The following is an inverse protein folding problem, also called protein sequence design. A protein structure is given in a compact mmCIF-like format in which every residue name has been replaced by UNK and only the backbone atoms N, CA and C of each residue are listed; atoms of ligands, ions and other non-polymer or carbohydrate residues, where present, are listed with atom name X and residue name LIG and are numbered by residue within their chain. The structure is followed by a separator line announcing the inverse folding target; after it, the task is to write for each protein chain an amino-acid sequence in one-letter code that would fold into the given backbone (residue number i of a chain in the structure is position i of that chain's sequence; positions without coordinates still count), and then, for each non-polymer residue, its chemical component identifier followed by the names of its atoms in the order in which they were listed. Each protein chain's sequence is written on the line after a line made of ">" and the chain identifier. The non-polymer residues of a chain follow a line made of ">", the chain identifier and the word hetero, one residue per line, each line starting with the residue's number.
data_IF_826253267203
#
_entry.id   IF_826253267203
#
_cell.length_a   1.000
_cell.length_b   1.000
_cell.length_c   1.000
_cell.angle_alpha   90.00
_cell.angle_beta   90.00
_cell.angle_gamma   90.00
#
_symmetry.space_group_name_H-M   'P 1'
#
loop_
_entity.id
_entity.type
_entity.pdbx_description
1 polymer ?
#
# COMPACT_ATOMS: atom_id res chain seq x y z
N UNK A 1 17.50 -16.36 13.36
CA UNK A 1 16.38 -15.46 13.60
C UNK A 1 15.01 -16.18 12.33
N UNK A 2 13.95 -16.91 13.73
CA UNK A 2 12.61 -17.34 12.91
C UNK A 2 12.09 -16.79 11.46
N UNK A 3 12.34 -17.33 10.44
CA UNK A 3 11.80 -16.70 9.32
C UNK A 3 10.49 -16.61 9.23
N UNK A 4 9.73 -16.10 10.38
CA UNK A 4 8.27 -15.74 10.13
C UNK A 4 7.81 -15.12 9.02
N UNK A 5 7.08 -15.08 7.73
CA UNK A 5 6.50 -14.13 7.63
C UNK A 5 5.41 -13.57 7.67
N UNK A 6 5.61 -12.73 8.38
CA UNK A 6 4.77 -11.26 9.15
C UNK A 6 4.26 -10.47 8.18
N UNK A 7 3.34 -10.81 7.16
CA UNK A 7 2.41 -10.10 6.32
C UNK A 7 1.67 -9.56 7.19
N UNK A 8 1.44 -9.88 8.31
CA UNK A 8 1.01 -8.99 9.75
C UNK A 8 1.50 -7.95 10.56
N UNK A 9 3.04 -7.73 10.01
CA UNK A 9 3.52 -6.51 10.28
C UNK A 9 2.44 -5.09 10.32
N UNK A 10 2.11 -5.13 9.47
CA UNK A 10 1.78 -3.65 8.74
C UNK A 10 -0.51 -4.25 8.98
N UNK A 11 -0.85 -5.63 8.56
CA UNK A 11 -2.14 -5.61 8.65
C UNK A 11 -2.87 -6.39 10.02
N UNK A 12 -2.03 -6.85 10.86
CA UNK A 12 -2.36 -6.59 12.35
C UNK A 12 -2.50 -5.24 13.17
N UNK A 13 -1.37 -4.65 13.07
CA UNK A 13 -1.66 -3.03 13.82
C UNK A 13 -2.97 -2.63 13.25
N UNK A 14 -3.27 -2.46 11.97
CA UNK A 14 -4.28 -1.95 11.50
C UNK A 14 -5.62 -2.53 11.69
N UNK A 15 -5.68 -4.40 11.78
CA UNK A 15 -6.58 -4.77 12.04
C UNK A 15 -7.13 -4.50 13.63
N UNK A 16 -5.72 -4.71 14.54
CA UNK A 16 -6.17 -3.61 15.88
C UNK A 16 -7.08 -2.43 16.23
N UNK A 17 -6.21 -1.52 15.44
CA UNK A 17 -6.98 0.16 15.25
C UNK A 17 -8.30 -0.12 14.78
N UNK A 18 -8.45 -1.24 13.23
CA UNK A 18 -10.48 -1.29 12.92
C UNK A 18 -11.28 -2.04 14.09
N UNK A 19 -10.29 -3.11 14.63
CA UNK A 19 -11.77 -3.75 15.23
C UNK A 19 -11.65 -2.88 16.93
N UNK A 20 -11.04 -1.86 17.19
CA UNK A 20 -11.42 -1.07 18.51
C UNK A 20 -12.44 0.02 17.85
N UNK A 21 -12.09 0.72 16.28
CA UNK A 21 -13.64 1.40 15.91
C UNK A 21 -14.38 0.57 15.38
N UNK A 22 -14.98 -0.21 15.14
CA UNK A 22 -15.78 -0.97 14.88
C UNK A 22 -15.47 -2.78 14.78
N UNK A 23 -16.07 -3.59 16.34
CA UNK A 23 -16.30 -4.72 16.57
C UNK A 23 -16.35 -5.83 15.33
N UNK A 24 -17.27 -5.33 14.48
CA UNK A 24 -17.75 -6.32 13.08
C UNK A 24 -16.87 -6.35 12.50
N UNK A 25 -15.32 -5.20 12.27
CA UNK A 25 -14.30 -4.85 11.58
C UNK A 25 -13.75 -6.67 11.19
N UNK A 26 -13.43 -7.66 12.58
CA UNK A 26 -12.67 -8.53 12.91
C UNK A 26 -13.41 -9.62 12.46
N UNK A 27 -14.57 -9.79 12.32
CA UNK A 27 -15.48 -11.26 11.71
C UNK A 27 -15.01 -11.28 10.56
N UNK A 28 -15.56 -9.58 9.32
CA UNK A 28 -15.49 -9.74 8.49
C UNK A 28 -13.97 -9.65 7.90
N UNK A 29 -12.82 -9.59 8.18
CA UNK A 29 -11.43 -9.86 8.06
C UNK A 29 -11.10 -11.27 8.19
N UNK A 30 -11.61 -11.88 9.07
CA UNK A 30 -11.12 -13.23 9.00
C UNK A 30 -12.19 -13.97 7.88
N UNK A 31 -13.36 -13.71 7.70
CA UNK A 31 -13.88 -14.61 6.98
C UNK A 31 -13.24 -14.25 5.15
N UNK A 32 -12.78 -12.95 5.20
CA UNK A 32 -12.79 -12.56 4.11
C UNK A 32 -11.09 -12.80 3.46
N UNK A 33 -10.25 -13.33 4.59
CA UNK A 33 -9.07 -13.85 4.55
C UNK A 33 -9.28 -15.12 4.35
N UNK A 34 -9.81 -15.84 4.67
CA UNK A 34 -10.30 -17.10 4.73
C UNK A 34 -10.51 -17.70 3.51
N UNK A 35 -11.42 -16.98 2.57
CA UNK A 35 -12.31 -17.22 1.31
C UNK A 35 -11.11 -16.67 0.60
N UNK A 36 -10.51 -15.70 0.61
CA UNK A 36 -9.10 -15.21 -0.33
C UNK A 36 -8.35 -16.60 -0.42
N UNK A 37 -7.98 -16.91 0.90
CA UNK A 37 -6.88 -17.91 1.13
C UNK A 37 -7.57 -19.50 0.04
N UNK A 38 -8.55 -19.99 0.37
CA UNK A 38 -9.95 -21.14 -0.13
C UNK A 38 -9.43 -20.89 -1.61
N UNK A 39 -9.89 -19.52 -2.01
CA UNK A 39 -9.68 -18.73 -3.47
C UNK A 39 -8.61 -19.50 -4.10
N UNK A 40 -7.12 -18.59 -3.57
CA UNK A 40 -5.73 -18.89 -3.95
C UNK A 40 -5.55 -20.10 -4.21
N UNK A 41 -5.67 -21.44 -3.23
CA UNK A 41 -5.76 -22.77 -3.02
C UNK A 41 -6.32 -23.14 -4.77
N UNK A 42 -7.72 -23.05 -5.11
CA UNK A 42 -8.37 -23.49 -5.91
C UNK A 42 -7.40 -23.02 -7.50
N UNK A 43 -7.03 -21.32 -7.22
CA UNK A 43 -6.46 -20.68 -8.13
C UNK A 43 -5.25 -21.61 -8.64
N UNK A 44 -4.19 -21.77 -7.65
CA UNK A 44 -3.06 -22.07 -7.79
C UNK A 44 -2.98 -23.34 -8.22
N UNK A 45 -3.92 -24.53 -7.69
CA UNK A 45 -4.43 -25.65 -8.62
C UNK A 45 -4.78 -26.06 -9.69
N UNK A 46 -5.51 -24.92 -10.41
CA UNK A 46 -6.21 -24.68 -11.59
C UNK A 46 -5.20 -24.34 -12.95
N UNK A 47 -4.30 -23.26 -12.52
CA UNK A 47 -3.80 -22.23 -13.15
C UNK A 47 -2.42 -22.14 -12.74
N UNK A 48 -1.07 -22.01 -13.07
CA UNK A 48 0.47 -22.26 -13.31
C UNK A 48 0.52 -20.30 -12.29
N UNK A 49 -0.16 -20.03 -11.34
CA UNK A 49 -0.03 -18.62 -11.03
C UNK A 49 0.83 -18.70 -10.02
N UNK A 50 1.53 -18.12 -9.96
CA UNK A 50 2.84 -17.83 -8.75
C UNK A 50 3.63 -16.55 -8.61
N UNK A 51 3.92 -16.31 -7.59
CA UNK A 51 4.57 -15.17 -7.74
C UNK A 51 3.60 -13.97 -7.55
N UNK A 52 3.68 -13.40 -8.41
CA UNK A 52 3.17 -11.71 -8.81
C UNK A 52 2.18 -12.05 -8.96
N UNK A 53 1.43 -12.45 -9.64
CA UNK A 53 -0.13 -12.67 -10.38
C UNK A 53 -1.11 -12.81 -9.06
N UNK A 54 -0.02 -14.29 -7.73
CA UNK A 54 -0.69 -14.94 -6.85
C UNK A 54 -1.15 -13.42 -5.60
N UNK A 55 -0.54 -12.44 -5.89
CA UNK A 55 -1.51 -11.81 -5.10
C UNK A 55 -1.47 -10.82 -5.40
N UNK A 56 -2.34 -10.11 -6.53
CA UNK A 56 -3.15 -9.66 -7.71
C UNK A 56 -4.22 -10.21 -7.17
N UNK A 57 -4.23 -11.55 -7.41
CA UNK A 57 -5.39 -12.17 -7.33
C UNK A 57 -6.16 -12.34 -5.90
N UNK A 58 -5.02 -12.60 -4.75
CA UNK A 58 -5.54 -12.64 -3.59
C UNK A 58 -6.10 -11.59 -2.88
N UNK A 59 -5.35 -10.05 -3.46
CA UNK A 59 -6.11 -8.49 -3.07
C UNK A 59 -7.31 -8.80 -3.86
N UNK A 60 -7.72 -8.98 -5.25
CA UNK A 60 -9.01 -9.02 -5.68
C UNK A 60 -10.06 -9.76 -5.10
N UNK A 61 -9.62 -11.64 -4.44
CA UNK A 61 -10.71 -12.05 -4.03
C UNK A 61 -10.54 -12.06 -2.60
N UNK A 62 -10.06 -11.12 -1.70
CA UNK A 62 -9.98 -11.06 -0.21
C UNK A 62 -10.76 -9.39 -0.27
N UNK A 63 -10.49 -8.05 -1.36
CA UNK A 63 -11.60 -7.55 -1.26
C UNK A 63 -12.49 -7.79 -1.81
N UNK A 64 -13.26 -9.29 -2.68
CA UNK A 64 -14.54 -9.31 -3.07
C UNK A 64 -15.58 -9.01 -2.01
N UNK A 65 -15.44 -9.50 -0.93
CA UNK A 65 -16.06 -10.02 0.11
C UNK A 65 -16.61 -8.57 0.71
N UNK A 66 -15.94 -7.49 1.25
CA UNK A 66 -16.05 -6.12 1.68
C UNK A 66 -16.98 -5.57 0.77
N UNK A 67 -16.30 -5.97 -0.60
CA UNK A 67 -17.26 -5.24 -1.21
C UNK A 67 -18.51 -5.67 -1.73
N UNK A 68 -18.67 -6.73 -1.58
CA UNK A 68 -20.22 -7.68 -2.04
C UNK A 68 -21.22 -7.18 -0.74
N UNK A 69 -20.57 -7.44 0.47
CA UNK A 69 -21.34 -7.05 1.71
C UNK A 69 -21.75 -5.61 1.92
N UNK A 70 -20.96 -4.64 1.24
CA UNK A 70 -21.63 -3.47 1.10
C UNK A 70 -22.21 -2.89 -0.39
N UNK A 71 -22.19 -3.71 -1.03
CA UNK A 71 -23.23 -3.35 -2.27
C UNK A 71 -24.61 -4.01 -2.06
N UNK A 72 -24.13 -4.93 -0.87
CA UNK A 72 -25.94 -5.48 -1.12
C UNK A 72 -26.98 -5.00 0.08
N UNK A 73 -25.33 -4.94 1.66
CA UNK A 73 -26.42 -4.33 3.04
C UNK A 73 -25.83 -2.76 3.36
N UNK A 74 -25.41 -2.51 2.33
CA UNK A 74 -25.13 -0.77 2.46
C UNK A 74 -25.93 0.13 2.83
N UNK A 75 -26.74 -0.27 2.17
CA UNK A 75 -28.27 0.63 2.38
C UNK A 75 -28.88 0.79 4.07
N UNK A 76 -28.38 -0.45 5.11
CA UNK A 76 -29.16 -0.78 5.92
C UNK A 76 -27.91 -0.19 6.92
N UNK A 77 -26.91 0.02 6.96
CA UNK A 77 -25.90 -0.20 7.42
C UNK A 77 -24.94 1.01 7.45
N UNK A 78 -25.84 2.67 6.69
CA UNK A 78 -24.86 3.52 6.39
C UNK A 78 -23.68 3.95 7.32
N UNK A 79 -23.80 4.42 8.51
CA UNK A 79 -23.09 5.02 9.56
C UNK A 79 -22.02 3.87 9.49
N UNK A 80 -22.29 2.59 9.83
CA UNK A 80 -20.95 1.68 10.48
C UNK A 80 -19.69 2.02 9.39
N UNK A 81 -20.25 1.86 7.97
CA UNK A 81 -18.55 1.61 7.34
C UNK A 81 -18.42 2.86 6.32
N UNK A 82 -18.37 4.26 6.84
CA UNK A 82 -18.27 5.63 5.98
C UNK A 82 -16.44 5.09 6.46
N UNK A 83 -15.50 5.48 5.40
CA UNK A 83 -14.21 5.71 5.00
C UNK A 83 -13.21 4.69 5.18
N UNK A 84 -13.53 3.99 6.72
CA UNK A 84 -12.58 3.32 7.73
C UNK A 84 -12.67 2.11 6.53
N UNK A 85 -13.90 1.23 6.12
CA UNK A 85 -13.61 -0.05 5.38
C UNK A 85 -12.90 -0.20 4.17
N UNK A 86 -12.54 0.92 3.36
CA UNK A 86 -12.20 0.01 2.06
C UNK A 86 -10.52 0.35 2.24
N UNK A 87 -9.14 0.80 3.15
CA UNK A 87 -8.18 0.74 3.16
C UNK A 87 -8.21 -1.17 3.87
N UNK A 88 -8.77 -1.39 4.71
CA UNK A 88 -8.78 -2.84 5.65
C UNK A 88 -9.78 -3.84 4.46
N UNK A 89 -10.10 -3.60 3.36
CA UNK A 89 -10.61 -4.92 2.58
C UNK A 89 -9.51 -5.23 1.34
N UNK A 90 -8.39 -4.61 1.74
CA UNK A 90 -6.70 -4.86 0.49
C UNK A 90 -6.26 -6.18 1.79
N UNK A 91 -6.10 -5.98 3.11
CA UNK A 91 -5.21 -6.47 3.71
C UNK A 91 -5.87 -8.08 3.83
N UNK A 92 -7.22 -8.47 3.84
CA UNK A 92 -7.47 -10.08 4.25
C UNK A 92 -6.86 -10.31 3.01
N UNK A 93 -6.56 -10.29 2.10
CA UNK A 93 -5.69 -10.82 0.39
C UNK A 93 -4.49 -10.51 1.21
N UNK A 94 -3.86 -9.28 1.77
CA UNK A 94 -2.60 -9.54 1.78
C UNK A 94 -2.17 -10.43 2.42
N UNK A 95 -2.84 -10.93 3.56
CA UNK A 95 -2.68 -11.80 4.82
C UNK A 95 -3.04 -13.15 4.20
N UNK A 96 -3.51 -13.66 3.50
CA UNK A 96 -4.15 -14.98 2.74
C UNK A 96 -3.13 -15.20 2.23
N UNK A 97 -2.06 -14.46 0.92
CA UNK A 97 -1.21 -14.51 0.13
C UNK A 97 0.09 -14.94 1.08
N UNK A 98 0.12 -14.09 1.90
CA UNK A 98 1.28 -14.06 2.96
C UNK A 98 1.72 -15.33 3.68
N UNK A 99 0.09 -16.11 4.22
CA UNK A 99 -0.14 -16.88 4.96
C UNK A 99 0.14 -18.62 3.90
N UNK A 100 -0.07 -18.37 2.35
CA UNK A 100 0.04 -19.47 1.73
C UNK A 100 1.86 -19.63 1.72
N UNK A 101 2.04 -18.43 1.58
CA UNK A 101 4.06 -18.25 1.21
C UNK A 101 4.88 -18.44 2.60
N UNK A 102 4.12 -19.23 3.84
CA UNK A 102 4.37 -19.82 5.01
C UNK A 102 4.68 -21.67 4.58
N UNK A 103 6.08 -22.25 5.25
CA UNK A 103 6.57 -23.32 5.19
C UNK A 103 5.42 -24.06 6.24
N UNK A 104 4.82 -25.32 5.75
CA UNK A 104 3.75 -25.91 6.95
C UNK A 104 4.02 -25.66 7.85
N UNK A 105 5.25 -26.32 8.53
CA UNK A 105 5.61 -26.14 9.98
C UNK A 105 5.69 -24.81 10.68
N UNK A 106 5.78 -23.82 9.84
CA UNK A 106 6.11 -22.20 10.65
C UNK A 106 4.51 -21.46 10.70
N UNK A 107 3.88 -21.61 9.70
CA UNK A 107 2.21 -21.38 9.54
C UNK A 107 1.15 -21.48 10.78
N UNK A 108 1.31 -22.48 11.76
CA UNK A 108 1.16 -22.41 13.19
C UNK A 108 1.27 -21.06 13.89
N UNK A 109 2.81 -21.32 13.91
CA UNK A 109 3.37 -20.93 15.19
C UNK A 109 3.15 -18.59 14.36
N UNK A 110 3.25 -18.35 13.04
CA UNK A 110 2.95 -17.46 12.46
C UNK A 110 1.95 -16.75 12.94
N UNK A 111 0.81 -18.13 12.71
CA UNK A 111 -1.09 -17.55 13.02
C UNK A 111 -0.85 -17.34 14.75
N UNK A 112 -0.17 -17.59 15.66
CA UNK A 112 -0.34 -17.80 17.00
C UNK A 112 -0.05 -16.74 17.79
N UNK A 113 1.42 -16.35 16.82
CA UNK A 113 1.62 -14.86 17.30
C UNK A 113 1.16 -13.67 16.55
N UNK A 114 0.44 -13.91 15.39
CA UNK A 114 -0.03 -12.92 15.18
C UNK A 114 -1.60 -12.65 16.07
N UNK A 115 -1.99 -13.66 16.33
CA UNK A 115 -3.04 -13.38 17.07
C UNK A 115 -2.35 -13.15 18.97
N UNK A 116 -1.55 -13.06 19.16
CA UNK A 116 -0.79 -12.83 20.28
C UNK A 116 -0.60 -11.42 20.32
N UNK A 117 0.23 -11.09 19.04
CA UNK A 117 0.14 -9.15 18.94
C UNK A 117 -0.98 -9.02 18.80
N UNK A 118 -1.92 -9.42 18.06
CA UNK A 118 -3.23 -8.92 17.90
C UNK A 118 -4.37 -8.09 19.36
N UNK A 119 -4.21 -9.69 20.21
CA UNK A 119 -4.30 -9.30 21.72
C UNK A 119 -3.77 -8.41 21.99
N UNK A 120 -2.79 -8.14 21.98
CA UNK A 120 -1.36 -7.39 22.44
C UNK A 120 -2.19 -6.09 22.44
N UNK A 121 -2.26 -5.34 20.96
CA UNK A 121 -2.63 -4.36 20.68
C UNK A 121 -3.44 -4.28 21.01
N UNK A 122 -4.65 -4.73 20.53
CA UNK A 122 -6.32 -4.68 20.76
C UNK A 122 -6.46 -4.02 22.39
N UNK A 123 -5.72 -4.97 23.36
CA UNK A 123 -6.09 -4.66 24.44
C UNK A 123 -5.16 -3.72 25.36
N UNK A 124 -3.96 -2.65 24.55
CA UNK A 124 -3.30 -2.16 24.76
C UNK A 124 -4.46 -0.80 24.11
N UNK A 125 -5.19 -0.46 23.51
CA UNK A 125 -5.88 0.41 22.87
C UNK A 125 -6.91 0.27 23.57
N UNK A 126 -7.42 -0.84 23.86
CA UNK A 126 -8.94 -0.99 25.11
C UNK A 126 -8.38 -0.12 26.34
N UNK A 127 -7.27 -0.41 26.79
CA UNK A 127 -6.76 -0.14 28.02
C UNK A 127 -6.36 1.89 27.74
N UNK A 128 -5.58 1.89 26.83
CA UNK A 128 -5.90 3.31 26.56
C UNK A 128 -7.04 4.39 26.20
N UNK A 129 -8.14 3.57 25.70
CA UNK A 129 -9.62 4.34 25.56
C UNK A 129 -10.28 3.79 27.32
N UNK A 130 -9.84 5.26 27.57
CA UNK A 130 -10.01 5.21 29.63
C UNK A 130 -11.12 6.64 29.60
N UNK A 131 -11.49 6.46 30.63
CA UNK A 131 -11.88 8.21 31.07
C UNK A 131 -10.69 8.81 31.49
N UNK A 132 -9.73 8.15 32.36
CA UNK A 132 -8.83 8.65 32.82
C UNK A 132 -7.75 9.16 31.42
N UNK A 133 -7.84 8.62 30.47
CA UNK A 133 -6.47 9.18 29.52
C UNK A 133 -7.97 9.88 28.58
N UNK A 134 -9.37 10.14 28.59
CA UNK A 134 -9.85 11.03 27.87
C UNK A 134 -9.04 12.67 28.05
N UNK A 135 -9.46 13.28 28.93
CA UNK A 135 -8.71 14.66 29.14
C UNK A 135 -7.37 14.94 28.08
N UNK A 136 -6.55 13.79 28.46
CA UNK A 136 -5.06 14.19 27.62
C UNK A 136 -5.01 13.94 26.21
N UNK A 137 -5.72 12.59 25.43
CA UNK A 137 -5.20 12.26 24.58
C UNK A 137 -6.88 12.28 23.88
N UNK A 138 -8.06 12.75 24.28
CA UNK A 138 -9.03 12.91 23.54
C UNK A 138 -9.17 14.08 22.72
N UNK A 139 -8.12 15.25 23.75
CA UNK A 139 -8.16 16.59 23.29
C UNK A 139 -6.42 17.06 22.87
N UNK A 140 -5.58 16.23 22.53
CA UNK A 140 -4.18 16.73 22.29
C UNK A 140 -4.01 16.01 20.99
N UNK A 141 -4.27 14.95 20.79
CA UNK A 141 -4.91 13.57 19.84
C UNK A 141 -5.64 13.80 19.11
N UNK A 142 -5.45 13.55 17.66
CA UNK A 142 -6.90 13.64 16.92
C UNK A 142 -7.60 12.18 17.22
N UNK A 143 -8.74 12.03 17.53
CA UNK A 143 -9.91 11.92 18.50
C UNK A 143 -10.56 10.65 17.55
N UNK A 144 -9.44 9.82 17.22
CA UNK A 144 -10.19 8.80 16.09
C UNK A 144 -11.01 7.63 17.24
N UNK A 145 -9.98 6.95 18.17
CA UNK A 145 -10.46 6.23 18.89
C UNK A 145 -11.43 6.09 20.18
N UNK A 146 -11.45 7.70 20.44
CA UNK A 146 -12.58 9.02 21.63
C UNK A 146 -13.52 9.43 21.00
N UNK A 147 -14.23 9.23 19.17
CA UNK A 147 -15.15 9.41 18.60
C UNK A 147 -16.57 8.48 18.67
N UNK A 148 -17.63 8.86 18.21
CA UNK A 148 -19.07 8.57 18.35
C UNK A 148 -18.87 7.42 17.70
N UNK A 149 -17.97 7.74 16.76
CA UNK A 149 -17.93 6.72 15.25
C UNK A 149 -17.54 5.33 16.06
N UNK A 150 -16.57 5.21 17.38
CA UNK A 150 -15.70 4.38 17.88
C UNK A 150 -16.70 3.29 18.97
N UNK A 151 -16.84 1.79 18.50
CA UNK A 151 -17.71 1.13 19.33
C UNK A 151 -16.88 0.74 20.60
N UNK A 152 -15.60 0.91 20.54
CA UNK A 152 -15.17 1.09 22.19
C UNK A 152 -15.09 1.75 23.22
N UNK A 153 -15.36 3.67 22.32
CA UNK A 153 -15.43 4.26 22.84
C UNK A 153 -17.02 5.01 23.52
N UNK A 154 -17.71 4.34 22.52
CA UNK A 154 -19.09 4.58 22.91
C UNK A 154 -19.74 3.25 23.86
N UNK A 155 -18.81 1.95 24.07
CA UNK A 155 -19.44 0.95 24.62
C UNK A 155 -18.89 1.32 25.86
N UNK A 156 -17.72 2.07 26.00
CA UNK A 156 -17.13 2.73 27.49
C UNK A 156 -17.75 3.99 27.92
N UNK A 157 -18.76 4.29 27.51
CA UNK A 157 -19.64 5.77 27.63
C UNK A 157 -18.50 6.34 27.93
N UNK A 158 -17.13 6.78 26.82
CA UNK A 158 -16.03 8.20 26.58
C UNK A 158 -15.91 8.66 25.94
N UNK A 159 -17.35 8.30 24.70
CA UNK A 159 -17.26 9.05 23.33
C UNK A 159 -17.17 10.51 23.38
N UNK A 160 -16.11 11.22 23.03
CA UNK A 160 -16.48 13.27 22.59
C UNK A 160 -17.51 13.17 21.33
N UNK A 161 -17.81 14.23 21.67
CA UNK A 161 -19.11 15.00 20.95
C UNK A 161 -18.48 15.65 20.11
N UNK A 162 -17.17 15.25 19.30
CA UNK A 162 -16.98 16.03 17.59
C UNK A 162 -18.19 15.81 16.26
N UNK A 163 -17.99 16.74 15.58
CA UNK A 163 -18.56 16.61 14.11
C UNK A 163 -17.81 15.81 13.20
N UNK A 164 -18.98 14.47 13.02
CA UNK A 164 -17.83 13.65 11.82
C UNK A 164 -17.10 13.90 10.79
N UNK A 165 -16.08 13.73 10.54
CA UNK A 165 -15.42 13.78 8.80
C UNK A 165 -16.52 13.28 8.07
N UNK A 166 -16.86 14.31 7.04
CA UNK A 166 -17.50 13.87 5.64
C UNK A 166 -16.50 12.88 4.92
N UNK A 167 -17.68 12.18 4.82
CA UNK A 167 -17.07 10.86 3.47
C UNK A 167 -16.69 12.55 2.10
N UNK A 168 -15.29 11.49 1.67
CA UNK A 168 -14.52 12.37 0.86
C UNK A 168 -15.16 12.06 -1.12
N UNK A 169 -14.53 10.34 -0.82
CA UNK A 169 -15.18 9.75 -2.48
C UNK A 169 -16.31 9.16 -1.58
N UNK A 170 -17.62 8.61 -3.18
CA UNK A 170 -17.66 7.23 -2.94
C UNK A 170 -17.66 6.63 -2.92
N UNK A 171 -17.58 5.43 -2.73
CA UNK A 171 -16.97 3.97 -2.17
C UNK A 171 -16.30 3.30 -3.46
N UNK A 172 -17.31 3.23 -4.60
CA UNK A 172 -16.80 2.59 -5.84
C UNK A 172 -16.07 3.67 -6.89
N UNK A 173 -16.00 4.87 -6.87
CA UNK A 173 -14.59 5.48 -7.27
C UNK A 173 -13.65 5.18 -6.56
N UNK A 174 -13.61 5.35 -5.00
CA UNK A 174 -12.71 5.21 -4.21
C UNK A 174 -11.96 3.50 -4.76
N UNK A 175 -12.80 2.33 -4.94
CA UNK A 175 -12.26 0.68 -5.78
C UNK A 175 -11.41 1.17 -6.95
N UNK A 176 -12.36 1.70 -8.32
CA UNK A 176 -11.52 2.34 -9.37
C UNK A 176 -10.65 2.94 -9.29
N UNK A 177 -10.48 4.03 -8.38
CA UNK A 177 -8.78 4.74 -8.46
C UNK A 177 -8.10 3.51 -7.60
N UNK A 178 -8.03 2.97 -6.95
CA UNK A 178 -7.17 1.91 -6.49
C UNK A 178 -6.81 1.11 -7.39
N UNK A 179 -8.23 0.65 -7.93
CA UNK A 179 -7.50 -0.43 -9.78
C UNK A 179 -6.88 0.23 -10.49
N UNK A 180 -7.06 1.58 -10.87
CA UNK A 180 -6.34 2.18 -11.19
C UNK A 180 -4.84 2.48 -10.87
N UNK A 181 -5.24 2.78 -9.76
CA UNK A 181 -3.71 2.59 -9.05
C UNK A 181 -2.67 2.00 -9.02
N UNK A 182 -3.36 0.21 -9.10
CA UNK A 182 -2.82 -1.15 -9.03
C UNK A 182 -1.83 -1.16 -10.71
N UNK A 183 -2.73 -0.70 -11.24
CA UNK A 183 -2.28 -0.97 -12.61
C UNK A 183 -1.40 -0.05 -12.96
N UNK A 184 -1.16 1.43 -12.72
CA UNK A 184 -0.28 2.28 -12.81
C UNK A 184 1.00 1.73 -11.79
N UNK A 185 0.83 0.73 -11.07
CA UNK A 185 1.90 0.68 -10.19
C UNK A 185 2.83 -0.53 -10.72
N UNK A 186 1.88 -1.27 -11.44
CA UNK A 186 2.33 -2.70 -12.18
C UNK A 186 3.18 -2.30 -13.35
N UNK A 187 2.70 -1.07 -14.14
CA UNK A 187 3.90 -0.92 -15.66
C UNK A 187 4.87 0.15 -15.02
N UNK A 188 4.60 0.65 -13.66
CA UNK A 188 5.75 1.29 -13.52
C UNK A 188 6.97 0.50 -13.01
N UNK A 189 6.31 -0.54 -12.33
CA UNK A 189 7.34 -1.76 -11.84
C UNK A 189 8.08 -2.86 -13.10
N UNK A 190 6.68 -3.16 -13.67
CA UNK A 190 7.31 -3.74 -14.74
C UNK A 190 8.60 -3.07 -15.97
N UNK A 191 8.29 -1.46 -15.86
CA UNK A 191 8.95 -0.98 -16.61
C UNK A 191 10.57 -0.61 -16.15
N UNK A 192 10.24 -0.19 -14.94
CA UNK A 192 11.07 0.59 -14.21
C UNK A 192 11.88 -0.38 -13.27
N UNK A 193 11.00 -1.32 -12.60
CA UNK A 193 12.33 -2.30 -11.60
C UNK A 193 11.88 -1.36 -10.57
N UNK A 194 10.89 -0.71 -10.09
CA UNK A 194 10.95 0.28 -9.18
C UNK A 194 9.45 0.66 -7.82
N UNK A 195 9.54 -0.14 -6.90
CA UNK A 195 8.26 -0.33 -6.12
C UNK A 195 7.70 1.06 -5.72
N UNK A 196 7.06 2.11 -6.16
CA UNK A 196 6.45 2.95 -5.59
C UNK A 196 5.54 3.64 -4.44
N UNK A 197 5.38 2.04 -4.28
CA UNK A 197 4.01 1.88 -3.32
C UNK A 197 3.06 2.38 -3.48
N UNK A 198 2.04 1.35 -4.21
CA UNK A 198 0.68 1.88 -5.22
C UNK A 198 -0.39 2.67 -4.01
N UNK A 199 -0.58 1.63 -3.20
CA UNK A 199 -1.25 1.91 -2.01
C UNK A 199 -1.16 3.33 -1.15
N UNK A 200 0.10 3.53 -1.14
CA UNK A 200 0.10 4.51 -0.19
C UNK A 200 0.01 6.23 -1.45
N UNK A 201 0.45 5.69 -2.97
CA UNK A 201 0.24 6.99 -3.60
C UNK A 201 -1.28 7.17 -3.51
N UNK A 202 -2.36 6.52 -4.21
CA UNK A 202 -3.89 6.20 -4.38
C UNK A 202 -3.97 7.04 -2.70
N UNK A 203 -4.08 6.40 -1.57
CA UNK A 203 -4.51 6.65 -0.77
C UNK A 203 -4.05 8.78 -0.45
N UNK A 204 -2.82 8.71 -0.70
CA UNK A 204 -2.66 10.17 -0.63
C UNK A 204 -3.47 11.43 -1.02
N UNK A 205 -3.64 10.70 -2.72
CA UNK A 205 -4.42 11.58 -3.36
C UNK A 205 -5.82 11.47 -2.90
N UNK A 206 -6.00 10.26 -2.44
CA UNK A 206 -7.70 10.83 -1.67
C UNK A 206 -7.13 11.81 -0.15
N UNK A 207 -6.18 11.65 0.64
CA UNK A 207 -6.03 12.24 2.07
C UNK A 207 -5.86 13.96 1.30
N UNK A 208 -5.09 14.06 0.45
CA UNK A 208 -5.27 15.54 -0.16
C UNK A 208 -6.41 16.07 -0.27
N UNK A 209 -7.49 15.60 -0.60
CA UNK A 209 -8.56 15.88 -1.32
C UNK A 209 -9.26 16.24 0.44
N UNK A 210 -9.13 15.63 0.97
CA UNK A 210 -9.44 16.07 2.71
C UNK A 210 -8.56 16.76 3.52
N UNK A 211 -7.50 16.85 3.59
CA UNK A 211 -6.64 17.86 3.99
C UNK A 211 -5.44 18.04 3.52
N UNK A 212 -4.73 18.71 3.13
CA UNK A 212 -3.30 19.49 2.53
C UNK A 212 -2.08 19.03 3.42
N UNK A 213 -2.47 18.99 4.18
CA UNK A 213 -1.28 18.83 5.76
C UNK A 213 -1.14 17.24 5.91
N UNK A 214 -1.74 16.64 5.32
CA UNK A 214 -1.81 14.74 5.32
C UNK A 214 -0.16 15.00 4.15
N UNK A 215 -0.73 15.52 3.24
CA UNK A 215 0.67 15.82 2.11
C UNK A 215 2.20 15.95 3.03
N UNK A 216 2.10 17.06 3.52
CA UNK A 216 3.21 17.58 4.21
C UNK A 216 3.68 16.74 5.55
N UNK A 217 2.82 15.95 6.28
CA UNK A 217 2.84 14.85 7.24
C UNK A 217 3.61 13.82 6.29
N UNK A 218 3.23 13.12 5.43
CA UNK A 218 3.90 12.10 4.64
C UNK A 218 5.06 12.71 4.34
N UNK A 219 5.51 13.30 4.07
CA UNK A 219 6.81 13.84 2.99
C UNK A 219 7.82 14.45 5.03
N UNK A 220 7.17 14.38 5.62
CA UNK A 220 7.89 14.65 6.91
C UNK A 220 8.08 13.38 7.52
N UNK A 221 7.21 12.33 7.37
CA UNK A 221 7.36 11.42 7.79
C UNK A 221 8.12 10.13 6.80
N UNK A 222 8.10 10.30 5.98
CA UNK A 222 8.93 9.04 4.86
C UNK A 222 10.81 9.58 5.11
N UNK A 223 10.89 11.14 5.78
CA UNK A 223 12.34 11.51 5.43
C UNK A 223 12.60 11.01 7.06
N UNK A 224 12.08 10.71 8.01
CA UNK A 224 12.32 10.73 9.12
C UNK A 224 12.73 9.34 9.40
N UNK A 225 11.24 8.44 8.38
CA UNK A 225 11.42 6.87 8.55
C UNK A 225 12.59 6.42 7.48
N UNK A 226 13.16 6.96 6.72
CA UNK A 226 13.90 6.84 6.03
C UNK A 226 15.17 6.91 6.45
N UNK A 227 15.44 7.64 7.39
CA UNK A 227 16.86 7.96 8.49
C UNK A 227 16.52 7.07 9.72
N UNK A 228 16.01 7.19 10.40
CA UNK A 228 15.68 5.93 10.90
C UNK A 228 16.25 4.06 10.57
N UNK A 229 15.55 4.36 9.16
CA UNK A 229 15.47 2.61 8.49
C UNK A 229 17.00 2.59 8.44
N UNK A 230 17.88 3.73 8.01
CA UNK A 230 19.26 3.54 7.82
C UNK A 230 20.51 3.18 9.16
N UNK A 231 19.51 4.22 9.82
CA UNK A 231 20.36 3.91 11.67
C UNK A 231 20.30 2.64 11.86
N UNK A 232 19.23 1.85 11.96
CA UNK A 232 18.90 0.72 12.38
C UNK A 232 19.66 -0.24 11.68
N UNK A 233 19.37 0.04 10.43
CA UNK A 233 20.24 -1.32 8.99
C UNK A 233 21.58 -0.73 9.57
N UNK A 234 22.10 -0.28 9.48
CA UNK A 234 23.88 0.56 9.77
C UNK A 234 24.33 -0.73 11.02
N UNK A 235 23.32 -0.55 12.75
CA UNK A 235 23.98 -0.47 13.74
C UNK A 235 23.65 -1.95 13.90
N UNK A 236 22.27 -2.49 13.22
CA UNK A 236 21.74 -3.82 13.53
C UNK A 236 22.20 -5.19 12.25
N UNK A 237 22.14 -4.55 11.25
CA UNK A 237 22.08 -5.46 10.12
C UNK A 237 20.85 -5.56 9.57
N UNK A 238 20.05 -5.76 10.46
CA UNK A 238 18.17 -5.85 10.06
C UNK A 238 18.12 -5.58 8.83
N UNK A 239 17.63 -6.84 7.90
CA UNK A 239 17.36 -6.35 6.56
C UNK A 239 15.77 -7.10 6.51
N UNK A 240 15.15 -6.61 4.90
CA UNK A 240 14.32 -7.55 4.53
C UNK A 240 13.05 -7.03 5.53
N UNK A 241 11.84 -8.35 6.08
CA UNK A 241 10.42 -7.87 6.17
C UNK A 241 11.03 -7.35 7.74
N UNK A 242 11.54 -7.64 8.55
CA UNK A 242 11.51 -6.73 10.10
C UNK A 242 11.94 -4.91 9.66
N UNK A 243 12.58 -4.60 8.76
CA UNK A 243 13.61 -3.61 8.75
C UNK A 243 11.74 -2.67 8.01
N UNK A 244 10.74 -3.42 7.47
CA UNK A 244 9.41 -3.14 7.08
C UNK A 244 8.71 -2.94 8.23
N UNK A 245 8.46 -3.56 9.18
CA UNK A 245 7.62 -3.62 10.16
C UNK A 245 8.13 -2.49 11.44
N UNK A 246 9.60 -2.49 11.28
CA UNK A 246 10.29 -1.03 11.88
C UNK A 246 9.85 0.39 11.60
N UNK A 247 10.19 0.76 10.08
CA UNK A 247 10.23 1.60 9.34
C UNK A 247 8.47 2.13 9.64
N UNK A 248 7.63 1.15 9.36
CA UNK A 248 6.03 1.01 9.55
C UNK A 248 5.51 1.67 11.17
N UNK A 249 6.33 0.96 12.25
CA UNK A 249 5.88 1.05 13.66
C UNK A 249 6.47 2.57 13.72
N UNK A 250 7.72 2.90 13.37
CA UNK A 250 8.38 4.26 13.71
C UNK A 250 7.56 5.28 13.05
N UNK A 251 7.15 5.04 11.46
CA UNK A 251 6.28 5.76 11.16
C UNK A 251 4.79 6.19 11.79
N UNK A 252 4.31 5.59 12.52
CA UNK A 252 2.82 5.61 13.16
C UNK A 252 3.63 6.19 14.64
N UNK A 253 4.44 5.94 15.33
CA UNK A 253 4.80 6.74 16.28
C UNK A 253 5.23 8.20 16.20
N UNK A 254 5.98 8.67 15.03
CA UNK A 254 6.11 9.75 14.60
C UNK A 254 5.27 10.35 14.35
N UNK A 255 4.09 9.99 13.54
CA UNK A 255 2.96 10.17 12.80
C UNK A 255 1.99 11.06 14.08
N UNK A 256 2.47 10.93 15.83
CA UNK A 256 1.39 11.08 16.33
C UNK A 256 2.26 12.84 16.41
N UNK A 257 3.12 13.00 17.19
CA UNK A 257 3.43 14.23 17.59
C UNK A 257 2.92 15.56 16.28
N UNK A 258 3.50 14.77 15.27
CA UNK A 258 3.58 15.78 13.92
C UNK A 258 2.05 15.89 13.80
N UNK A 259 1.22 14.86 14.01
CA UNK A 259 -0.31 15.09 13.52
C UNK A 259 -0.26 16.71 14.50
N UNK A 260 -0.20 16.14 16.08
CA UNK A 260 -0.80 17.45 16.94
C UNK A 260 -0.17 18.71 16.27
N UNK A 261 1.26 18.55 15.99
CA UNK A 261 1.68 19.89 15.34
C UNK A 261 1.07 20.99 14.29
N UNK A 262 1.17 19.61 13.25
CA UNK A 262 0.33 20.43 12.11
C UNK A 262 -1.04 20.37 12.26
N UNK A 263 -1.73 20.22 13.26
CA UNK A 263 -3.47 20.45 13.94
C UNK A 263 -4.55 19.67 12.93
N UNK A 264 -3.96 18.29 12.56
CA UNK A 264 -4.85 17.28 11.97
C UNK A 264 -5.39 16.82 12.34
N UNK A 265 -7.32 16.83 12.10
CA UNK A 265 -8.53 16.46 12.79
C UNK A 265 -8.52 14.66 12.07
N UNK A 266 -7.93 14.33 11.19
CA UNK A 266 -8.41 13.18 10.94
C UNK A 266 -7.24 11.96 11.02
N UNK A 267 -7.06 11.66 12.52
CA UNK A 267 -6.32 11.02 13.21
C UNK A 267 -6.00 9.90 12.22
N UNK A 268 -6.95 9.04 11.97
CA UNK A 268 -7.14 7.75 11.08
C UNK A 268 -6.22 7.83 10.18
N UNK A 269 -6.22 9.04 9.36
CA UNK A 269 -5.52 9.08 7.76
C UNK A 269 -4.63 9.36 8.17
N UNK A 270 -4.36 9.83 9.58
CA UNK A 270 -2.69 10.55 9.92
C UNK A 270 -2.06 9.00 10.25
N UNK A 271 -2.51 8.22 10.83
CA UNK A 271 -1.80 7.03 11.16
C UNK A 271 -1.81 5.93 10.05
N UNK A 272 -2.48 6.10 8.86
CA UNK A 272 -2.61 5.62 7.74
C UNK A 272 -1.14 6.36 7.14
N UNK A 273 -1.32 7.33 7.03
CA UNK A 273 -0.39 7.91 6.43
C UNK A 273 1.41 7.84 6.76
N UNK A 274 1.59 7.27 8.35
CA UNK A 274 2.42 7.26 9.16
C UNK A 274 3.24 5.79 8.31
N UNK A 275 2.24 4.42 8.65
CA UNK A 275 2.66 3.30 7.82
C UNK A 275 3.13 3.61 6.76
N UNK A 276 2.17 4.63 5.82
CA UNK A 276 2.38 4.54 3.94
C UNK A 276 3.78 4.92 4.60
N UNK A 277 4.31 6.16 4.72
CA UNK A 277 5.48 6.40 4.90
C UNK A 277 6.87 5.98 5.56
N UNK A 278 6.61 5.06 6.03
CA UNK A 278 7.41 3.96 6.69
C UNK A 278 7.75 3.19 5.79
N UNK A 279 6.35 2.41 5.08
CA UNK A 279 7.19 1.30 4.32
C UNK A 279 7.49 1.87 2.78
N UNK A 280 7.06 3.12 2.50
CA UNK A 280 7.86 3.96 0.87
C UNK A 280 9.25 3.66 1.70
N UNK A 281 9.25 4.60 3.05
CA UNK A 281 10.88 4.53 3.29
C UNK A 281 11.63 3.48 3.25
N UNK A 282 11.33 2.01 3.02
CA UNK A 282 11.97 1.20 3.18
C UNK A 282 11.84 0.83 1.54
N UNK A 283 11.01 0.91 0.71
CA UNK A 283 11.57 0.82 -0.88
C UNK A 283 12.30 1.78 -1.26
N UNK A 284 12.61 2.87 -0.62
CA UNK A 284 13.42 3.77 -1.32
C UNK A 284 14.86 3.12 -0.60
N UNK A 285 14.69 2.92 0.46
CA UNK A 285 16.40 1.70 0.66
C UNK A 285 16.66 1.02 0.19
N UNK A 286 15.96 -0.34 0.03
CA UNK A 286 16.08 -1.02 -0.61
C UNK A 286 16.34 -0.75 -2.13
N UNK A 287 15.67 0.27 -2.90
CA UNK A 287 15.52 0.42 -4.22
C UNK A 287 17.55 0.43 -4.87
N UNK A 288 17.50 0.07 -5.63
CA UNK A 288 19.48 -0.02 -6.31
C UNK A 288 19.89 1.30 -6.26
N UNK A 289 20.63 2.13 -5.99
CA UNK A 289 21.36 3.06 -5.88
C UNK A 289 21.29 4.24 -7.29
N UNK A 290 21.42 3.53 -8.12
CA UNK A 290 21.39 4.06 -9.51
C UNK A 290 19.69 4.26 -9.71
N UNK A 291 18.28 3.51 -9.25
CA UNK A 291 17.33 3.83 -9.37
C UNK A 291 16.52 4.40 -8.71
N UNK A 292 17.73 4.65 -7.31
CA UNK A 292 16.65 5.64 -6.25
C UNK A 292 16.70 7.18 -6.76
N UNK A 293 17.20 7.50 -7.77
CA UNK A 293 16.69 9.01 -8.20
C UNK A 293 15.68 9.01 -8.62
N UNK A 294 14.93 7.48 -9.62
CA UNK A 294 13.78 7.59 -10.40
C UNK A 294 12.56 7.38 -9.49
N UNK A 295 12.88 7.09 -8.07
CA UNK A 295 12.00 6.73 -7.12
C UNK A 295 10.94 8.29 -6.93
N UNK A 296 11.36 9.15 -6.83
CA UNK A 296 11.12 10.52 -6.44
C UNK A 296 9.85 10.69 -7.65
N UNK A 297 10.39 11.18 -8.87
CA UNK A 297 9.56 11.65 -10.07
C UNK A 297 8.52 10.27 -10.47
N UNK A 298 8.92 9.27 -10.16
CA UNK A 298 7.84 8.41 -10.61
C UNK A 298 6.88 8.31 -9.36
N UNK A 299 7.08 8.68 -8.12
CA UNK A 299 6.15 8.68 -7.56
C UNK A 299 5.20 9.60 -7.09
N UNK A 300 5.67 10.90 -7.43
CA UNK A 300 5.39 12.38 -7.42
C UNK A 300 4.57 12.45 -8.97
N UNK A 301 4.97 12.00 -9.86
CA UNK A 301 3.97 11.59 -11.22
C UNK A 301 2.91 10.94 -11.05
N UNK A 302 3.07 9.67 -10.32
CA UNK A 302 1.93 8.85 -10.32
C UNK A 302 0.91 9.49 -8.83
N UNK A 303 1.23 10.08 -8.14
CA UNK A 303 0.56 11.07 -7.09
C UNK A 303 0.02 12.02 -7.91
N UNK A 304 0.21 12.92 -8.55
CA UNK A 304 -0.43 14.19 -9.36
C UNK A 304 -1.07 13.13 -10.06
N UNK A 305 -1.06 12.26 -11.27
CA UNK A 305 -1.86 11.66 -11.88
C UNK A 305 -3.63 11.21 -11.37
N UNK A 306 -2.84 10.39 -10.18
CA UNK A 306 -4.50 9.87 -9.43
C UNK A 306 -4.55 11.25 -9.03
N UNK A 307 -3.94 12.35 -7.95
CA UNK A 307 -4.96 13.53 -7.69
C UNK A 307 -6.15 14.32 -8.31
N UNK A 308 -5.67 14.21 -9.65
CA UNK A 308 -6.09 14.83 -11.17
C UNK A 308 -7.23 13.82 -11.16
N UNK A 309 -7.20 12.42 -11.44
CA UNK A 309 -8.45 11.54 -11.27
C UNK A 309 -9.69 11.90 -10.31
N UNK A 310 -9.01 11.48 -8.55
CA UNK A 310 -9.90 11.89 -7.23
C UNK A 310 -10.24 13.18 -7.70
N UNK A 311 -9.45 14.30 -8.03
CA UNK A 311 -10.18 15.74 -8.23
C UNK A 311 -11.31 15.55 -9.32
N UNK A 312 -11.37 14.94 -10.12
CA UNK A 312 -12.16 14.59 -11.30
C UNK A 312 -13.83 13.97 -10.28
N UNK A 313 -13.61 13.84 -9.71
CA UNK A 313 -14.64 12.35 -9.22
C UNK A 313 -15.45 12.90 -7.75
N UNK A 314 -14.14 13.82 -6.82
CA UNK A 314 -14.52 13.44 -5.44
C UNK A 314 -14.92 15.12 -4.83
N UNK A 315 -15.35 15.21 -3.53
CA UNK A 315 -15.76 16.55 -3.07
C UNK A 315 -14.36 16.91 -2.69
N UNK A 316 -14.18 18.08 -2.48
CA UNK A 316 -13.01 18.39 -1.88
C UNK A 316 -13.30 19.40 -0.46
N UNK A 317 -13.04 18.71 1.08
CA UNK A 317 -13.04 19.39 1.97
C UNK A 317 -12.72 20.21 2.02
N UNK A 318 -12.96 21.46 3.12
CA UNK A 318 -12.97 22.90 3.36
C UNK A 318 -10.80 23.04 3.61
N UNK A 319 -10.65 21.95 4.06
CA UNK A 319 -8.77 21.68 3.89
C UNK A 319 -7.97 21.70 2.83
N UNK A 320 -9.14 20.59 2.21
CA UNK A 320 -8.19 19.82 0.79
C UNK A 320 -7.83 20.70 -0.34
N UNK A 321 -7.07 20.14 -0.61
CA UNK A 321 -6.27 20.60 -2.06
C UNK A 321 -6.59 19.33 -3.58
N UNK A 322 -6.69 19.84 -4.69
CA UNK A 322 -7.12 21.04 -5.14
C UNK A 322 -8.24 21.96 -4.89
N UNK A 323 -8.95 23.22 -4.34
CA UNK A 323 -9.65 24.31 -4.21
C UNK A 323 -10.34 23.90 -5.75
N UNK A 324 -9.63 24.77 -6.54
CA UNK A 324 -9.89 25.32 -8.04
C UNK A 324 -9.79 23.93 -8.80
N UNK A 325 -10.49 23.48 -10.01
CA UNK A 325 -9.88 22.48 -10.81
C UNK A 325 -10.59 22.57 -11.81
N UNK A 326 -10.11 23.25 -12.69
CA UNK A 326 -10.98 23.24 -14.33
C UNK A 326 -9.70 22.83 -15.21
N UNK A 327 -10.28 23.52 -16.59
CA UNK A 327 -8.84 22.98 -18.03
C UNK A 327 -7.27 23.32 -17.36
N UNK A 328 -7.31 24.27 -17.07
CA UNK A 328 -5.97 24.88 -15.79
C UNK A 328 -5.46 24.00 -15.27
N UNK A 329 -6.02 24.16 -14.58
CA UNK A 329 -4.96 22.73 -13.36
C UNK A 329 -5.36 21.18 -14.30
N UNK A 330 -6.08 20.90 -14.90
CA UNK A 330 -5.76 19.74 -15.63
C UNK A 330 -4.67 19.52 -16.47
N UNK A 331 -4.33 20.77 -16.93
CA UNK A 331 -3.18 20.74 -18.34
C UNK A 331 -1.86 21.02 -17.11
N UNK A 332 -1.77 22.00 -16.24
CA UNK A 332 -0.71 21.34 -15.60
C UNK A 332 -0.48 20.40 -14.92
N UNK A 333 -1.23 19.58 -14.20
CA UNK A 333 -1.44 17.90 -13.35
C UNK A 333 -0.67 17.43 -15.00
N UNK A 334 -1.31 17.14 -16.07
CA UNK A 334 -0.87 16.39 -16.80
C UNK A 334 0.31 16.61 -17.56
N UNK A 335 0.96 18.44 -17.79
CA UNK A 335 2.06 18.79 -17.86
C UNK A 335 3.35 18.16 -16.51
N UNK A 336 3.16 18.43 -15.58
CA UNK A 336 3.71 17.67 -14.18
C UNK A 336 3.58 16.11 -14.44
N UNK A 337 2.73 15.45 -14.87
CA UNK A 337 2.90 13.82 -15.01
C UNK A 337 3.50 13.30 -16.02
N UNK A 338 3.54 14.34 -17.28
CA UNK A 338 4.63 14.22 -18.18
C UNK A 338 6.21 14.40 -18.19
N UNK A 339 6.59 15.70 -17.31
CA UNK A 339 7.69 16.16 -17.33
C UNK A 339 8.35 15.01 -16.40
N UNK A 340 7.65 14.31 -15.25
CA UNK A 340 8.26 13.26 -14.26
C UNK A 340 8.34 11.74 -15.12
N UNK A 341 7.36 11.42 -15.69
CA UNK A 341 7.81 10.46 -16.64
C UNK A 341 8.69 10.38 -17.62
N UNK A 342 8.34 11.80 -18.39
CA UNK A 342 9.62 11.68 -19.49
C UNK A 342 10.87 11.95 -19.20
N UNK A 343 11.02 12.74 -17.88
CA UNK A 343 12.70 12.61 -17.05
C UNK A 343 13.12 11.04 -16.48
N UNK A 344 12.21 10.07 -16.25
CA UNK A 344 12.54 8.29 -15.45
C UNK A 344 12.81 8.18 -17.16
N UNK A 345 12.00 8.35 -18.06
CA UNK A 345 12.34 7.67 -19.29
C UNK A 345 13.67 8.36 -20.23
N UNK A 346 13.74 9.04 -20.07
CA UNK A 346 15.18 10.01 -20.15
C UNK A 346 16.55 9.36 -19.54
N UNK A 347 16.17 9.03 -18.71
CA UNK A 347 17.00 8.02 -17.58
C UNK A 347 17.40 6.55 -17.85
N UNK A 348 16.38 6.03 -17.96
CA UNK A 348 16.09 4.76 -17.96
C UNK A 348 16.66 4.01 -19.43
N UNK A 349 17.79 3.09 -18.98
CA UNK A 349 18.42 2.57 -20.39
C UNK A 349 17.06 1.91 -20.70
N UNK A 350 17.45 1.55 -21.92
CA UNK A 350 15.79 0.09 -22.70
C UNK A 350 16.79 -0.88 -22.22
N UNK A 351 16.01 -1.87 -21.53
CA UNK A 351 16.61 -2.96 -21.39
C UNK A 351 16.57 -3.66 -23.23
N UNK A 352 17.18 -4.78 -23.48
CA UNK A 352 16.60 -5.21 -24.57
C UNK A 352 15.60 -6.05 -24.68
N UNK A 353 14.75 -5.88 -26.01
CA UNK A 353 13.75 -6.67 -26.10
C UNK A 353 13.76 -7.98 -25.96
N UNK A 354 12.87 -9.13 -24.96
CA UNK A 354 13.33 -10.33 -24.75
C UNK A 354 13.01 -11.24 -25.83
N UNK A 355 12.12 -10.88 -27.04
CA UNK A 355 11.90 -11.18 -28.34
C UNK A 355 13.10 -10.80 -28.81
N UNK A 356 13.71 -10.23 -29.04
CA UNK A 356 15.18 -9.78 -29.79
C UNK A 356 16.26 -10.66 -28.97
N UNK A 357 16.11 -10.99 -28.06
CA UNK A 357 17.07 -11.87 -27.36
C UNK A 357 16.39 -13.37 -27.15
N UNK A 358 15.32 -13.92 -27.07
CA UNK A 358 14.75 -14.92 -27.45
C UNK A 358 15.38 -15.66 -29.44
N UNK A 359 15.33 -14.29 -30.25
CA UNK A 359 15.92 -14.64 -31.48
C UNK A 359 17.21 -15.13 -31.57
N UNK A 360 17.64 -14.20 -30.91
CA UNK A 360 19.35 -14.57 -30.75
C UNK A 360 19.72 -14.99 -29.99
N UNK A 361 19.38 -16.49 -29.14
CA UNK A 361 19.48 -17.06 -27.90
C UNK A 361 19.82 -18.51 -28.80
N UNK A 362 21.19 -18.89 -28.02
CA UNK A 362 21.56 -20.05 -28.88
C UNK A 362 20.09 -21.33 -28.70
N UNK A 363 19.56 -21.14 -27.64
CA UNK A 363 18.82 -22.43 -27.18
C UNK A 363 17.24 -22.19 -27.69
N UNK A 364 17.40 -21.31 -28.51
CA UNK A 364 16.01 -21.28 -29.67
C UNK A 364 16.34 -21.37 -30.90
N UNK A 365 17.83 -21.57 -31.31
CA UNK A 365 18.29 -22.09 -32.84
C UNK A 365 17.68 -23.23 -32.70
N UNK A 366 16.66 -23.51 -34.29
CA UNK A 366 16.58 -24.79 -34.56
C UNK A 366 17.46 -26.16 -34.18
N UNK A 367 17.78 -26.88 -33.45
CA UNK A 367 18.69 -27.72 -34.15
C UNK A 367 18.39 -28.31 -34.92
N UNK A 368 18.73 -28.16 -36.03
CA UNK A 368 18.49 -29.13 -37.56
C UNK A 368 19.67 -28.65 -37.78
N UNK A 369 20.29 -30.33 -37.57
CA UNK A 369 21.53 -30.84 -38.09
C UNK A 369 21.37 -30.62 -40.01
N UNK A 370 21.18 -29.89 -39.92
CA UNK A 370 20.80 -30.07 -41.85
C UNK A 370 21.04 -28.61 -42.07
N UNK A 371 21.59 -27.26 -41.76
CA UNK A 371 22.21 -26.38 -42.27
C UNK A 371 23.14 -26.48 -41.71
N UNK A 372 24.11 -26.87 -40.48
CA UNK A 372 25.76 -26.65 -40.28
C UNK A 372 26.46 -26.67 -41.90
N UNK A 373 26.22 -27.36 -42.62
CA UNK A 373 26.66 -27.97 -43.54
C UNK A 373 26.55 -26.34 -44.89
N UNK A 374 26.06 -25.56 -44.75
CA UNK A 374 25.61 -24.77 -45.39
C UNK A 374 26.27 -23.88 -45.45
N UNK A 375 26.70 -23.83 -44.41
CA UNK A 375 27.70 -22.09 -43.48
C UNK A 375 29.55 -22.35 -43.87
N UNK A 376 29.87 -23.64 -44.31
CA UNK A 376 31.29 -23.79 -44.64
C UNK A 376 31.62 -23.74 -45.63
N UNK A 377 31.03 -22.93 -46.73
CA UNK A 377 31.69 -22.66 -48.14
C UNK A 377 31.48 -20.74 -48.86
N UNK A 378 30.94 -20.33 -47.71
CA UNK A 378 31.20 -18.54 -47.96
C UNK A 378 32.28 -18.03 -47.07
N UNK A 379 34.02 -18.94 -47.39
CA UNK A 379 34.79 -17.85 -47.52
C UNK A 379 35.83 -18.22 -48.73
N UNK A 380 36.35 -16.73 -49.03
CA UNK A 380 36.39 -16.37 -50.19
C UNK A 380 38.02 -15.85 -48.91
N UNK A 381 39.24 -16.82 -49.68
CA UNK A 381 40.62 -16.49 -49.54
C UNK A 381 40.65 -15.29 -50.14
N UNK A 382 41.05 -14.32 -48.72
CA UNK A 382 42.04 -13.42 -50.03
C UNK A 382 43.01 -13.48 -49.20
N UNK A 383 44.10 -14.01 -49.86
CA UNK A 383 45.72 -13.62 -49.79
C UNK A 383 46.16 -12.41 -50.17
N UNK A 384 46.87 -11.51 -48.91
CA UNK A 384 47.83 -10.68 -49.36
C UNK A 384 48.99 -11.08 -50.17
N UNK A 385 49.62 -9.41 -50.28
CA UNK A 385 50.75 -8.85 -50.45
C UNK A 385 50.71 -7.58 -49.52
#
# INVERSE_FOLDING_TARGET
>A
MYGYRLGGTIAIPILAVYTLKSFVMLPIYVFSAAVAYLGLGLLKNKTLIYGRAELIYAILIGSLIPVTIFLTFGFLIQDLFQTVVFIGSILPGLAAYNYHQLDDETRRWDLLTAAVVFVCLFGLGWFFVSAEFAPTLATAAPITLYSRTADVATWKGVAVNEPLSPVILPRLVTVLLFAIGMLLSERVRERYDIRIGVVSVALLAIFSLADRRLVYLYICLIIISYIAIQVIHRSSLLYGRVLVGIGAAFGIVAAIPLSIELAITRGLSALFVGILAGVNAYNVHVAQPASRQLFIPLQFGSFVFLLCLTRLTGAVLPRGFPRQFGLTEIIIGLSIVAVCFGYVEWQTIRKPDEEAISDRSILNRPNNSQDAAALDNETPRESDP
#
